data_IF_017578634150
#
_entry.id   IF_017578634150
#
_cell.length_a   1.000
_cell.length_b   1.000
_cell.length_c   1.000
_cell.angle_alpha   90.00
_cell.angle_beta   90.00
_cell.angle_gamma   90.00
#
_symmetry.space_group_name_H-M   'P 1'
#
loop_
_entity.id
_entity.type
_entity.pdbx_description
1 polymer ?
#
# COMPACT_ATOMS: atom_id res chain seq x y z
N UNK A 1 -1.29 20.09 1.52
CA UNK A 1 -1.41 18.59 1.70
C UNK A 1 -2.77 18.43 0.44
N UNK A 2 -2.11 17.85 -0.20
CA UNK A 2 -2.86 17.33 -1.95
C UNK A 2 -3.80 16.30 -1.03
N UNK A 3 -4.96 16.07 -1.57
CA UNK A 3 -6.07 15.78 -1.32
C UNK A 3 -5.93 14.12 -2.29
N UNK A 4 -6.18 13.25 -0.91
CA UNK A 4 -6.25 11.95 -1.74
C UNK A 4 -7.25 11.58 -3.23
N UNK A 5 -8.12 12.74 -3.19
CA UNK A 5 -8.42 12.92 -4.68
C UNK A 5 -8.39 13.40 -5.56
N UNK A 6 -7.19 14.19 -5.25
CA UNK A 6 -6.28 15.09 -6.13
C UNK A 6 -5.54 13.73 -6.73
N UNK A 7 -4.69 13.32 -6.18
CA UNK A 7 -3.24 12.30 -6.50
C UNK A 7 -4.23 11.19 -7.11
N UNK A 8 -5.43 10.64 -6.53
CA UNK A 8 -6.08 9.15 -7.51
C UNK A 8 -6.92 9.53 -8.84
N UNK A 9 -6.80 10.97 -9.21
CA UNK A 9 -7.95 11.24 -10.21
C UNK A 9 -7.27 10.74 -11.94
N UNK A 10 -6.07 10.81 -11.77
CA UNK A 10 -5.49 10.19 -13.18
C UNK A 10 -5.09 8.99 -12.64
N UNK A 11 -6.08 8.23 -14.36
CA UNK A 11 -5.81 6.80 -14.45
C UNK A 11 -4.23 6.36 -14.38
N UNK A 12 -3.67 5.29 -13.52
CA UNK A 12 -2.17 4.91 -13.77
C UNK A 12 -2.09 4.26 -14.99
N UNK A 13 -1.07 5.09 -15.85
CA UNK A 13 -0.69 4.72 -17.08
C UNK A 13 -0.98 5.62 -18.24
N UNK A 14 -1.21 7.05 -18.06
CA UNK A 14 -1.45 8.13 -18.61
C UNK A 14 0.10 8.64 -19.12
N UNK A 15 0.63 8.65 -19.93
CA UNK A 15 1.96 9.84 -20.00
C UNK A 15 1.77 10.81 -19.66
N UNK A 16 2.31 11.28 -18.66
CA UNK A 16 2.81 12.85 -18.55
C UNK A 16 4.12 13.27 -18.98
N UNK A 17 3.87 14.37 -20.44
CA UNK A 17 5.25 14.38 -21.46
C UNK A 17 6.31 15.68 -20.13
N UNK A 18 5.84 15.81 -19.45
CA UNK A 18 6.79 17.00 -18.83
C UNK A 18 7.56 16.37 -17.53
N UNK A 19 9.07 15.86 -17.71
CA UNK A 19 9.41 15.49 -16.90
C UNK A 19 9.95 16.81 -15.69
N UNK A 20 9.12 16.68 -14.94
CA UNK A 20 9.67 18.26 -13.90
C UNK A 20 10.61 17.91 -12.59
N UNK A 21 10.72 16.24 -11.64
CA UNK A 21 10.93 16.26 -10.68
C UNK A 21 12.13 15.75 -10.94
N UNK A 22 13.18 15.83 -9.98
CA UNK A 22 14.87 15.02 -9.84
C UNK A 22 14.17 13.84 -8.75
N UNK A 23 15.05 13.02 -8.70
CA UNK A 23 15.02 11.56 -8.39
C UNK A 23 15.12 12.17 -6.05
N UNK A 24 15.51 13.30 -5.92
CA UNK A 24 15.67 13.73 -4.56
C UNK A 24 14.26 14.33 -4.13
N UNK A 25 13.68 14.94 -4.96
CA UNK A 25 12.47 15.50 -4.67
C UNK A 25 11.11 14.15 -4.52
N UNK A 26 11.54 13.55 -5.76
CA UNK A 26 10.55 12.32 -5.52
C UNK A 26 10.80 11.49 -4.52
N UNK A 27 12.14 11.42 -3.88
CA UNK A 27 12.32 10.68 -2.99
C UNK A 27 11.72 11.02 -1.74
N UNK A 28 11.47 12.54 -1.39
CA UNK A 28 11.21 12.84 -0.24
C UNK A 28 9.29 13.32 -0.31
N UNK A 29 9.06 13.26 -1.97
CA UNK A 29 8.08 13.32 -1.64
C UNK A 29 6.88 11.97 -1.28
N UNK A 30 7.64 11.10 -1.93
CA UNK A 30 6.69 9.63 -1.67
C UNK A 30 7.60 8.88 -0.58
N UNK A 31 8.39 9.41 0.32
CA UNK A 31 8.89 8.72 1.65
C UNK A 31 9.87 7.68 0.89
N UNK A 32 10.10 7.60 -0.41
CA UNK A 32 10.91 6.37 -0.93
C UNK A 32 12.55 6.69 -1.20
N UNK A 33 13.60 5.70 -0.60
CA UNK A 33 14.90 6.25 -0.68
C UNK A 33 15.21 6.20 -2.36
N UNK A 34 15.84 7.21 -3.00
CA UNK A 34 16.55 6.86 -4.13
C UNK A 34 16.64 5.56 -5.04
N UNK A 35 17.14 4.78 -3.99
CA UNK A 35 17.63 3.45 -4.49
C UNK A 35 16.31 2.52 -4.70
N UNK A 36 15.32 2.90 -4.24
CA UNK A 36 14.11 1.95 -4.70
C UNK A 36 13.38 2.83 -5.27
N UNK A 37 14.05 4.32 -5.98
CA UNK A 37 13.02 4.54 -7.18
C UNK A 37 13.95 3.70 -8.05
N UNK A 38 15.18 3.52 -8.02
CA UNK A 38 15.75 3.37 -8.92
C UNK A 38 15.72 1.87 -9.20
N UNK A 39 15.71 1.05 -8.04
CA UNK A 39 14.63 -0.55 -8.33
C UNK A 39 13.49 -0.52 -9.03
N UNK A 40 12.60 0.77 -8.38
CA UNK A 40 11.13 0.41 -8.93
C UNK A 40 10.91 0.53 -10.55
N UNK A 41 12.05 1.43 -11.21
CA UNK A 41 12.37 1.68 -12.81
C UNK A 41 13.05 0.44 -13.48
N UNK A 42 13.98 -0.14 -12.51
CA UNK A 42 14.82 -1.43 -13.18
C UNK A 42 14.17 -2.56 -13.44
N UNK A 43 12.56 -2.92 -12.17
CA UNK A 43 11.81 -3.96 -12.48
C UNK A 43 10.77 -3.59 -13.58
N UNK A 44 10.65 -2.26 -14.01
CA UNK A 44 9.79 -1.92 -14.72
C UNK A 44 7.94 -1.06 -14.20
N UNK A 45 8.36 -1.06 -12.92
CA UNK A 45 6.92 -0.47 -11.83
C UNK A 45 7.26 0.97 -12.45
N UNK A 46 7.74 1.84 -12.89
CA UNK A 46 7.58 2.99 -13.42
C UNK A 46 8.29 3.07 -14.81
N UNK A 47 7.52 3.47 -15.75
CA UNK A 47 8.20 3.95 -17.14
C UNK A 47 9.98 4.04 -16.81
N UNK A 48 10.40 4.19 -18.22
CA UNK A 48 11.83 4.77 -18.53
C UNK A 48 11.98 6.24 -18.17
N UNK A 49 12.55 6.84 -17.46
CA UNK A 49 12.65 8.32 -17.35
C UNK A 49 13.23 8.79 -18.12
N UNK A 50 13.42 9.52 -19.39
CA UNK A 50 13.99 10.07 -19.95
C UNK A 50 15.29 10.81 -19.21
N UNK A 51 16.13 10.67 -19.70
CA UNK A 51 17.39 11.75 -19.19
C UNK A 51 17.02 13.32 -19.69
N UNK A 52 17.07 14.29 -18.81
CA UNK A 52 17.19 15.01 -19.54
C UNK A 52 18.78 15.82 -20.17
N UNK A 53 18.21 16.73 -21.06
CA UNK A 53 19.84 17.16 -21.96
C UNK A 53 21.29 17.02 -20.89
N UNK A 54 21.01 17.41 -19.77
CA UNK A 54 22.65 17.19 -18.26
C UNK A 54 22.96 15.70 -17.60
N UNK A 55 22.02 14.55 -18.63
CA UNK A 55 22.20 13.22 -18.30
C UNK A 55 21.56 13.05 -16.83
N UNK A 56 20.57 13.92 -16.17
CA UNK A 56 19.88 13.63 -14.71
C UNK A 56 18.44 13.09 -15.17
N UNK A 57 17.86 11.73 -14.44
CA UNK A 57 16.86 11.49 -14.27
C UNK A 57 15.25 13.19 -13.98
N UNK A 58 14.45 12.80 -14.68
CA UNK A 58 13.38 13.93 -14.52
C UNK A 58 12.27 13.03 -14.47
N UNK A 59 11.00 12.76 -13.09
CA UNK A 59 9.95 12.37 -13.33
C UNK A 59 8.82 13.44 -13.81
N UNK A 60 7.89 12.75 -14.04
CA UNK A 60 6.81 13.91 -14.27
C UNK A 60 5.37 13.47 -13.60
N UNK A 61 4.83 14.77 -13.07
CA UNK A 61 3.55 14.66 -11.87
C UNK A 61 3.10 13.17 -12.22
N UNK A 62 2.44 12.76 -13.37
CA UNK A 62 2.06 11.01 -13.76
C UNK A 62 2.74 10.01 -12.77
N UNK A 63 4.09 10.45 -12.71
CA UNK A 63 4.98 9.10 -12.43
C UNK A 63 4.97 9.16 -10.42
N UNK A 64 4.40 10.35 -9.81
CA UNK A 64 4.17 10.91 -8.72
C UNK A 64 3.25 10.31 -8.25
N UNK A 65 2.21 10.49 -9.22
CA UNK A 65 0.12 10.00 -8.72
C UNK A 65 0.32 8.56 -8.64
N UNK A 66 1.24 7.89 -9.61
CA UNK A 66 1.85 6.21 -10.09
C UNK A 66 2.51 5.92 -8.42
N UNK A 67 3.69 6.86 -8.21
CA UNK A 67 3.82 5.94 -6.82
C UNK A 67 3.57 6.04 -5.24
N UNK A 68 2.29 7.10 -5.54
CA UNK A 68 1.66 7.42 -4.20
C UNK A 68 0.51 6.49 -4.37
N UNK A 69 0.22 6.27 -5.44
CA UNK A 69 -1.13 5.02 -5.24
C UNK A 69 0.00 3.37 -5.02
N UNK A 70 0.93 3.04 -5.96
CA UNK A 70 1.55 1.90 -5.42
C UNK A 70 2.41 2.18 -4.15
N UNK A 71 2.76 2.94 -3.69
CA UNK A 71 3.17 3.02 -2.12
C UNK A 71 1.56 2.88 -1.30
N UNK A 72 0.86 2.81 -1.61
CA UNK A 72 -0.75 2.78 -0.93
C UNK A 72 -0.76 1.48 -0.93
N UNK A 73 -0.55 0.58 -2.28
CA UNK A 73 -1.04 -1.17 -2.24
C UNK A 73 0.05 -1.48 -1.86
N UNK A 74 1.05 -1.22 -1.81
CA UNK A 74 2.30 -1.61 -0.60
C UNK A 74 2.04 -1.76 1.01
N UNK A 75 1.51 -0.84 1.42
CA UNK A 75 0.83 -0.23 2.71
C UNK A 75 0.15 -1.54 3.25
N UNK A 76 -0.94 -2.11 1.77
CA UNK A 76 -2.12 -3.08 2.09
C UNK A 76 -1.32 -4.50 2.05
N UNK A 77 -0.04 -4.95 2.00
CA UNK A 77 0.77 -5.94 1.83
C UNK A 77 0.64 -6.78 0.70
N UNK A 78 0.49 -5.87 -0.28
CA UNK A 78 0.38 -5.99 -2.18
C UNK A 78 1.52 -6.45 -2.29
N UNK A 79 2.22 -7.91 -2.97
CA UNK A 79 3.49 -8.14 -3.63
C UNK A 79 3.63 -7.48 -4.34
N UNK A 80 5.21 -6.93 -4.83
CA UNK A 80 5.96 -6.54 -6.06
C UNK A 80 5.61 -7.26 -6.78
N UNK A 81 4.94 -8.46 -7.12
CA UNK A 81 4.56 -8.88 -8.33
C UNK A 81 3.42 -8.25 -8.89
N UNK A 82 2.08 -8.38 -8.04
CA UNK A 82 0.84 -7.93 -8.42
C UNK A 82 1.07 -5.98 -8.59
N UNK A 83 1.66 -6.08 -7.99
CA UNK A 83 2.05 -4.15 -8.40
C UNK A 83 2.44 -3.98 -9.67
N UNK A 84 3.48 -4.96 -10.22
CA UNK A 84 4.04 -4.97 -11.61
C UNK A 84 2.80 -5.63 -12.33
N UNK A 85 2.13 -6.70 -12.13
CA UNK A 85 1.23 -7.32 -13.25
C UNK A 85 -0.36 -6.10 -12.87
N UNK A 86 -0.63 -5.39 -12.85
CA UNK A 86 -1.10 -4.42 -12.39
C UNK A 86 -0.90 -2.87 -13.28
N UNK A 87 0.51 -2.73 -12.81
CA UNK A 87 1.62 -2.05 -14.07
C UNK A 87 1.43 -2.18 -15.49
N UNK A 88 1.51 -3.27 -15.65
CA UNK A 88 1.21 -4.36 -17.31
C UNK A 88 -0.25 -4.12 -17.78
N UNK A 89 -1.62 -4.22 -16.75
CA UNK A 89 -2.38 -4.12 -17.29
C UNK A 89 -2.75 -2.99 -17.44
N UNK A 90 -2.26 -1.91 -16.73
CA UNK A 90 -2.60 -0.51 -16.45
C UNK A 90 -2.19 0.36 -18.19
N UNK A 91 -0.47 -0.19 -18.28
CA UNK A 91 -0.39 0.36 -19.96
C UNK A 91 -1.06 -0.21 -20.95
N UNK A 92 -1.52 -1.58 -20.98
CA UNK A 92 -2.52 -2.06 -21.98
C UNK A 92 -3.82 -0.94 -22.81
N UNK A 93 -4.30 -0.85 -21.71
CA UNK A 93 -5.41 0.34 -21.84
C UNK A 93 -6.67 0.01 -21.50
N UNK A 94 -7.91 0.34 -21.68
CA UNK A 94 -8.77 0.19 -20.87
C UNK A 94 -9.76 -1.24 -21.07
N UNK A 95 -9.21 -1.83 -22.16
CA UNK A 95 -9.33 -3.58 -22.08
C UNK A 95 -9.22 -4.17 -21.23
N UNK A 96 -8.61 -3.88 -20.09
CA UNK A 96 -7.83 -4.38 -19.02
C UNK A 96 -8.34 -3.97 -17.69
N UNK A 97 -9.46 -3.01 -17.88
CA UNK A 97 -10.35 -2.28 -16.33
C UNK A 97 -10.89 -3.56 -15.83
N UNK A 98 -11.46 -4.23 -16.44
CA UNK A 98 -12.61 -5.58 -16.16
C UNK A 98 -11.60 -6.37 -14.92
N UNK A 99 -10.11 -7.01 -15.68
CA UNK A 99 -8.88 -7.59 -15.05
C UNK A 99 -8.23 -6.70 -13.66
N UNK A 100 -8.06 -5.37 -13.71
CA UNK A 100 -7.77 -4.48 -13.25
C UNK A 100 -8.59 -4.48 -11.91
N UNK A 101 -9.66 -4.26 -12.13
CA UNK A 101 -11.00 -4.24 -11.06
C UNK A 101 -10.73 -5.31 -9.76
N UNK A 102 -10.71 -6.74 -10.53
CA UNK A 102 -10.79 -8.02 -10.17
C UNK A 102 -9.82 -7.64 -9.09
N UNK A 103 -8.43 -7.24 -9.45
CA UNK A 103 -6.92 -7.50 -8.89
C UNK A 103 -7.33 -6.10 -7.11
N UNK A 104 -8.04 -5.30 -7.54
CA UNK A 104 -7.99 -4.16 -6.47
C UNK A 104 -9.61 -4.85 -5.86
N UNK A 105 -9.96 -5.41 -6.42
CA UNK A 105 -11.47 -6.08 -5.64
C UNK A 105 -11.03 -7.20 -4.42
N UNK A 106 -10.25 -7.54 -5.02
CA UNK A 106 -9.53 -8.91 -4.10
C UNK A 106 -8.67 -7.91 -3.12
N UNK A 107 -7.69 -7.24 -3.45
CA UNK A 107 -7.02 -6.37 -2.51
C UNK A 107 -7.70 -6.21 -1.67
N UNK A 108 -8.88 -5.11 -1.56
CA UNK A 108 -9.57 -4.60 -1.13
C UNK A 108 -10.40 -5.20 0.16
N UNK A 109 -10.62 -6.85 -0.25
CA UNK A 109 -11.20 -7.62 0.42
C UNK A 109 -10.21 -8.36 1.93
N UNK A 110 -8.75 -8.59 1.08
CA UNK A 110 -7.97 -8.69 1.92
C UNK A 110 -7.83 -8.07 3.20
N UNK A 111 -7.55 -6.37 2.68
CA UNK A 111 -7.65 -5.29 3.62
C UNK A 111 -8.81 -5.17 4.18
N UNK A 112 -9.82 -5.42 4.46
CA UNK A 112 -10.81 -5.32 5.31
C UNK A 112 -10.89 -6.51 6.30
N UNK A 113 -10.40 -7.80 6.10
CA UNK A 113 -10.28 -8.97 6.83
C UNK A 113 -9.15 -8.45 7.75
N UNK A 114 -8.03 -7.59 7.48
CA UNK A 114 -7.24 -7.42 8.04
C UNK A 114 -7.23 -6.23 8.88
N UNK A 115 -8.03 -5.56 8.74
CA UNK A 115 -8.87 -4.45 9.69
C UNK A 115 -9.82 -5.12 10.76
N UNK A 116 -10.70 -5.75 10.51
CA UNK A 116 -10.84 -6.73 11.33
C UNK A 116 -10.38 -7.40 12.38
N UNK A 117 -9.08 -8.14 11.91
CA UNK A 117 -7.78 -8.60 12.76
C UNK A 117 -7.45 -7.68 13.96
N UNK A 118 -6.76 -6.34 12.81
CA UNK A 118 -6.22 -5.52 13.74
C UNK A 118 -7.21 -4.87 14.78
N UNK A 119 -8.21 -4.55 14.83
CA UNK A 119 -9.23 -3.96 15.78
C UNK A 119 -9.74 -5.07 16.65
N UNK A 120 -9.63 -6.12 16.39
CA UNK A 120 -9.78 -7.51 17.47
C UNK A 120 -8.25 -7.26 18.69
N UNK A 121 -7.32 -7.58 17.44
CA UNK A 121 -5.87 -7.38 18.51
C UNK A 121 -6.05 -6.09 19.37
N UNK A 122 -6.16 -4.75 18.78
CA UNK A 122 -5.87 -3.52 19.46
C UNK A 122 -7.04 -3.85 20.31
N UNK A 123 -7.90 -4.23 20.75
CA UNK A 123 -8.93 -4.24 21.81
C UNK A 123 -8.05 -5.38 22.93
N UNK A 124 -7.68 -6.61 22.47
CA UNK A 124 -6.76 -7.39 23.78
C UNK A 124 -5.47 -6.39 24.17
N UNK A 125 -5.13 -5.81 23.26
CA UNK A 125 -3.50 -4.87 23.94
C UNK A 125 -4.52 -3.75 24.96
N UNK A 126 -5.36 -2.88 24.33
CA UNK A 126 -6.60 -2.14 25.04
C UNK A 126 -6.73 -2.51 26.95
N UNK A 127 -7.03 -4.09 26.74
CA UNK A 127 -7.44 -4.60 27.87
C UNK A 127 -6.48 -4.63 28.95
N UNK A 128 -5.04 -5.52 28.35
CA UNK A 128 -3.77 -5.60 29.02
C UNK A 128 -3.35 -4.31 29.50
N UNK A 129 -3.25 -3.10 29.06
CA UNK A 129 -2.60 -1.77 29.17
C UNK A 129 -3.55 -1.34 30.48
N UNK A 130 -5.07 -1.71 30.31
CA UNK A 130 -6.23 -1.06 31.39
C UNK A 130 -5.61 -1.68 33.06
N UNK A 131 -5.63 -3.41 32.82
CA UNK A 131 -5.01 -4.28 34.00
C UNK A 131 -3.87 -3.65 34.58
N UNK A 132 -2.84 -3.20 33.67
CA UNK A 132 -1.49 -2.96 34.04
C UNK A 132 -1.66 -1.09 34.87
N UNK A 133 -2.70 -0.34 34.76
CA UNK A 133 -3.20 0.86 34.61
C UNK A 133 -3.69 1.17 36.34
N UNK A 134 -4.01 -0.22 36.49
CA UNK A 134 -4.60 -0.31 37.81
C UNK A 134 -6.23 0.22 37.85
N UNK A 135 -6.98 0.50 36.56
CA UNK A 135 -7.88 0.30 36.07
C UNK A 135 -8.76 -0.72 36.23
N UNK A 136 -9.09 -1.06 37.50
CA UNK A 136 -9.85 -2.42 37.48
C UNK A 136 -10.79 -2.55 36.57
N UNK A 137 -11.13 -3.48 35.84
CA UNK A 137 -11.80 -4.12 34.69
C UNK A 137 -13.23 -3.36 34.75
N UNK A 138 -13.57 -2.37 34.56
CA UNK A 138 -14.70 -1.83 34.03
C UNK A 138 -14.70 -0.72 33.49
N UNK A 139 -14.75 -1.34 32.05
CA UNK A 139 -15.15 -0.82 30.46
C UNK A 139 -14.48 -1.54 29.46
N UNK A 140 -13.72 -2.18 29.32
CA UNK A 140 -13.23 -3.28 28.15
C UNK A 140 -13.35 -4.61 28.50
N UNK A 141 -15.01 -4.98 27.87
CA UNK A 141 -15.13 -6.37 28.48
C UNK A 141 -14.47 -7.04 27.34
N UNK A 142 -14.13 -7.97 27.31
CA UNK A 142 -13.33 -9.21 26.65
C UNK A 142 -13.72 -9.06 25.36
N UNK A 143 -12.83 -9.06 24.04
CA UNK A 143 -13.24 -8.91 22.69
C UNK A 143 -14.34 -10.27 22.83
N UNK A 144 -15.62 -10.42 22.18
CA UNK A 144 -15.85 -11.63 22.09
C UNK A 144 -15.21 -12.66 21.28
N UNK A 145 -14.34 -12.32 20.57
CA UNK A 145 -13.63 -13.06 19.27
C UNK A 145 -12.61 -13.67 19.78
N UNK A 146 -11.89 -13.00 20.76
CA UNK A 146 -10.95 -14.06 22.02
C UNK A 146 -11.08 -15.35 22.06
N UNK A 147 -12.31 -15.63 22.52
CA UNK A 147 -12.76 -16.59 23.56
C UNK A 147 -12.72 -18.18 22.67
N UNK A 148 -11.80 -18.12 21.57
CA UNK A 148 -11.90 -19.49 20.93
C UNK A 148 -10.25 -19.78 20.28
N UNK A 149 -9.36 -19.66 21.48
CA UNK A 149 -8.08 -19.67 21.38
C UNK A 149 -7.43 -20.77 22.39
N UNK A 150 -8.19 -21.49 22.82
CA UNK A 150 -7.89 -22.43 23.58
C UNK A 150 -8.94 -23.73 23.35
N UNK A 151 -7.99 -24.47 22.73
CA UNK A 151 -8.69 -25.76 22.04
C UNK A 151 -7.29 -26.20 21.05
N UNK A 152 -5.95 -27.51 21.26
CA UNK A 152 -6.18 -28.55 22.25
C UNK A 152 -4.59 -28.81 22.45
N UNK A 153 -4.18 -29.08 23.09
CA UNK A 153 -2.96 -29.47 23.42
C UNK A 153 -2.81 -30.24 25.07
N UNK A 154 -3.96 -31.25 25.18
CA UNK A 154 -3.62 -32.42 26.10
C UNK A 154 -4.32 -33.50 25.66
N UNK A 155 -3.39 -34.40 25.55
CA UNK A 155 -3.15 -35.79 25.33
C UNK A 155 -2.29 -36.74 24.25
N UNK A 156 -1.12 -36.95 25.34
CA UNK A 156 -0.19 -37.98 24.94
C UNK A 156 1.03 -37.75 25.49
N UNK A 157 0.88 -38.57 26.67
CA UNK A 157 2.14 -39.67 27.24
C UNK A 157 1.88 -39.73 28.85
#
# INVERSE_FOLDING_TARGET
>A
MRSCSEVFSRPVGDPDPSPRHTISEVATASGLTAHTLRWYERIGLLDPVDRAAGGQRRYSDADLHRLAFLGRLRLTGMSVADMLKYVDMARQGEQTYGERRLLLEAQREEVRQRIVDLQATLAVLDYKIDIYAGKGAVGAGIPAKCQNIHGEEEQSA
#
